data_IF_105483482278
#
_entry.id   IF_105483482278
#
_cell.length_a   1.000
_cell.length_b   1.000
_cell.length_c   1.000
_cell.angle_alpha   90.00
_cell.angle_beta   90.00
_cell.angle_gamma   90.00
#
_symmetry.space_group_name_H-M   'P 1'
#
loop_
_entity.id
_entity.type
_entity.pdbx_description
1 polymer ?
#
# COMPACT_ATOMS: atom_id res chain seq x y z
N UNK A 1 2.18 3.35 -15.05
CA UNK A 1 1.36 4.92 -14.48
C UNK A 1 1.42 4.17 -12.71
N UNK A 2 1.24 5.12 -12.13
CA UNK A 2 1.71 5.97 -10.79
C UNK A 2 0.35 5.91 -9.96
N UNK A 3 0.40 4.98 -9.11
CA UNK A 3 -1.21 5.02 -7.84
C UNK A 3 -0.23 5.27 -6.48
N UNK A 4 -1.23 6.21 -6.11
CA UNK A 4 -1.31 6.53 -4.56
C UNK A 4 -2.37 6.25 -4.00
N UNK A 5 -2.16 5.57 -3.14
CA UNK A 5 -3.51 4.91 -2.33
C UNK A 5 -3.95 5.48 -0.76
N UNK A 6 -4.56 6.36 -0.41
CA UNK A 6 -5.16 7.10 0.50
C UNK A 6 -5.83 5.90 1.12
N UNK A 7 -5.39 5.42 2.88
CA UNK A 7 -6.09 4.49 3.56
C UNK A 7 -5.41 3.13 2.96
N UNK A 8 -4.37 2.72 2.78
CA UNK A 8 -3.61 1.90 1.96
C UNK A 8 -3.68 0.43 3.32
N UNK A 9 -3.60 0.80 4.25
CA UNK A 9 -3.58 -0.35 5.48
C UNK A 9 -5.08 -0.91 5.99
N UNK A 10 -6.08 -0.15 5.07
CA UNK A 10 -6.80 -1.18 4.94
C UNK A 10 -7.06 -2.37 4.10
N UNK A 11 -7.81 -3.86 4.90
CA UNK A 11 -7.72 -4.70 4.09
C UNK A 11 -7.70 -4.80 2.47
N UNK A 12 -8.85 -4.59 2.18
CA UNK A 12 -9.36 -4.12 0.84
C UNK A 12 -8.19 -3.46 -0.10
N UNK A 13 -7.82 -2.20 0.77
CA UNK A 13 -7.19 -1.65 -0.24
C UNK A 13 -5.80 -1.72 0.05
N UNK A 14 -5.13 -2.55 0.76
CA UNK A 14 -3.97 -3.36 1.00
C UNK A 14 -4.01 -4.53 -0.67
N UNK A 15 -5.01 -5.25 -0.33
CA UNK A 15 -5.26 -6.34 -1.68
C UNK A 15 -5.05 -5.22 -2.87
N UNK A 16 -5.73 -4.32 -3.30
CA UNK A 16 -5.75 -3.75 -4.28
C UNK A 16 -4.53 -3.34 -4.75
N UNK A 17 -3.70 -2.91 -3.71
CA UNK A 17 -2.49 -2.25 -3.61
C UNK A 17 -1.36 -3.22 -4.37
N UNK A 18 -1.59 -4.25 -3.54
CA UNK A 18 -0.79 -5.93 -4.25
C UNK A 18 -1.13 -5.98 -5.71
N UNK A 19 -2.35 -6.01 -6.13
CA UNK A 19 -2.87 -6.72 -7.35
C UNK A 19 -2.14 -5.50 -8.61
N UNK A 20 -2.11 -4.42 -8.19
CA UNK A 20 -1.85 -2.99 -8.78
C UNK A 20 -0.42 -2.83 -9.14
N UNK A 21 0.15 -3.73 -8.19
CA UNK A 21 1.84 -3.55 -8.01
C UNK A 21 2.35 -5.30 -8.95
N UNK A 22 1.44 -6.00 -8.72
CA UNK A 22 2.07 -7.40 -9.53
C UNK A 22 1.39 -6.92 -10.85
N UNK A 23 0.52 -6.33 -11.19
CA UNK A 23 -0.15 -5.70 -12.57
C UNK A 23 1.25 -4.55 -13.50
N UNK A 24 2.26 -4.66 -12.71
CA UNK A 24 3.00 -3.61 -12.98
C UNK A 24 3.10 -2.48 -12.87
N UNK A 25 2.23 -1.83 -12.28
CA UNK A 25 2.39 -0.41 -11.90
C UNK A 25 2.95 0.12 -10.43
N UNK A 26 3.57 1.75 -10.34
CA UNK A 26 3.99 1.81 -9.37
C UNK A 26 3.63 1.83 -8.38
N UNK A 27 3.33 1.38 -6.93
CA UNK A 27 2.01 1.77 -5.93
C UNK A 27 2.68 2.47 -5.20
N UNK A 28 2.32 3.56 -4.26
CA UNK A 28 2.46 4.08 -3.39
C UNK A 28 1.45 4.31 -2.24
N UNK A 29 1.70 4.32 -0.59
CA UNK A 29 0.76 4.07 0.15
C UNK A 29 0.69 5.24 0.98
N UNK A 30 -0.19 6.10 1.46
CA UNK A 30 -0.53 6.61 3.03
C UNK A 30 -2.07 5.99 3.62
N UNK A 31 -1.45 6.04 5.04
CA UNK A 31 -2.41 5.93 6.08
C UNK A 31 -2.43 6.44 7.07
N UNK A 32 -3.28 6.87 7.76
CA UNK A 32 -2.96 7.15 9.60
C UNK A 32 -2.44 6.63 10.20
N UNK A 33 -2.95 5.74 10.40
CA UNK A 33 -2.46 4.05 10.95
C UNK A 33 -1.54 3.09 10.13
N UNK A 34 0.05 3.14 9.85
CA UNK A 34 0.85 2.04 9.51
C UNK A 34 1.05 1.05 9.98
N UNK A 35 0.15 -0.04 10.57
CA UNK A 35 0.50 -1.14 11.37
C UNK A 35 0.84 -2.53 10.86
N UNK A 36 1.88 -3.36 11.78
CA UNK A 36 1.51 -4.87 11.04
C UNK A 36 0.40 -5.55 11.47
N UNK A 37 0.15 -6.34 10.78
CA UNK A 37 0.74 -7.10 9.67
C UNK A 37 0.77 -6.38 7.82
N UNK A 38 -0.06 -5.59 8.19
CA UNK A 38 -0.64 -5.14 6.77
C UNK A 38 0.81 -4.00 6.30
N UNK A 39 1.21 -3.50 6.74
CA UNK A 39 2.12 -2.39 6.70
C UNK A 39 3.20 -3.96 6.61
N UNK A 40 3.86 -4.56 6.75
CA UNK A 40 4.68 -5.54 6.41
C UNK A 40 4.84 -6.02 5.31
N UNK A 41 3.28 -6.68 4.67
CA UNK A 41 2.87 -7.08 3.62
C UNK A 41 3.06 -6.20 2.56
N UNK A 42 2.74 -4.68 2.72
CA UNK A 42 2.66 -3.99 1.16
C UNK A 42 4.15 -3.82 1.14
N UNK A 43 5.00 -3.58 2.10
CA UNK A 43 6.88 -3.16 2.04
C UNK A 43 6.84 -4.37 1.43
N UNK A 44 6.89 -6.20 1.74
CA UNK A 44 7.54 -7.09 1.02
C UNK A 44 7.12 -7.01 -0.37
N UNK A 45 6.22 -6.31 -0.91
CA UNK A 45 5.59 -6.62 -1.84
C UNK A 45 6.19 -5.16 -2.69
N UNK A 46 7.14 -4.38 -1.92
CA UNK A 46 7.93 -2.98 -2.70
C UNK A 46 6.61 -1.93 -2.93
N UNK A 47 6.00 -1.69 -1.99
CA UNK A 47 5.31 -0.84 -1.95
C UNK A 47 5.11 0.52 -1.03
N UNK A 48 5.78 1.62 -1.45
CA UNK A 48 6.36 2.37 -0.25
C UNK A 48 5.48 2.74 0.65
N UNK A 49 4.82 2.92 2.10
CA UNK A 49 4.14 3.75 2.72
C UNK A 49 4.35 5.28 3.69
N UNK A 50 3.87 5.18 3.78
CA UNK A 50 3.71 6.67 4.48
C UNK A 50 3.13 6.81 5.37
N UNK A 51 3.02 7.19 6.50
CA UNK A 51 2.54 7.03 8.27
C UNK A 51 2.08 8.85 7.90
N UNK A 52 0.58 8.86 8.39
CA UNK A 52 0.05 10.73 8.72
C UNK A 52 -0.52 11.01 7.51
N UNK A 53 -0.31 12.42 6.96
CA UNK A 53 -0.72 13.00 5.59
C UNK A 53 0.09 13.24 5.12
#
# INVERSE_FOLDING_TARGET
>A
MHLHILGSCGTFMGGIAAIAQAAGHRVTGCDANVYPPMSTQLQSLGIALTEGF
#
